data_IF_139888586282
#
_entry.id   IF_139888586282
#
_cell.length_a   1.000
_cell.length_b   1.000
_cell.length_c   1.000
_cell.angle_alpha   90.00
_cell.angle_beta   90.00
_cell.angle_gamma   90.00
#
_symmetry.space_group_name_H-M   'P 1'
#
loop_
_entity.id
_entity.type
_entity.pdbx_description
1 polymer ?
#
# COMPACT_ATOMS: atom_id res chain seq x y z
N UNK A 1 -8.55 -4.58 -7.14
CA UNK A 1 -8.13 -4.07 -7.80
C UNK A 1 -7.16 -3.16 -7.93
N UNK A 2 -6.11 -3.20 -8.92
CA UNK A 2 -4.42 -2.29 -8.66
C UNK A 2 -4.55 -1.48 -9.71
N UNK A 3 -4.29 -0.26 -9.83
CA UNK A 3 -2.93 -0.31 -10.99
C UNK A 3 -1.70 0.78 -10.26
N UNK A 4 -0.98 0.29 -11.10
CA UNK A 4 0.41 1.41 -10.77
C UNK A 4 0.83 2.25 -12.40
N UNK A 5 1.14 3.22 -11.86
CA UNK A 5 2.27 3.86 -13.03
C UNK A 5 2.98 5.05 -12.59
N UNK A 6 3.93 4.66 -13.47
CA UNK A 6 5.45 5.61 -13.11
C UNK A 6 5.25 7.06 -13.65
N UNK A 7 4.84 8.19 -12.85
CA UNK A 7 4.46 8.85 -12.27
C UNK A 7 5.22 10.19 -13.48
N UNK A 8 6.38 10.14 -12.77
CA UNK A 8 7.38 11.12 -13.02
C UNK A 8 9.08 10.55 -13.19
N UNK A 9 10.15 10.72 -13.52
CA UNK A 9 11.48 10.58 -13.40
C UNK A 9 11.80 11.49 -11.93
N UNK A 10 12.31 11.09 -10.96
CA UNK A 10 12.57 11.57 -9.68
C UNK A 10 13.08 11.26 -8.76
N UNK A 11 14.44 12.37 -8.85
CA UNK A 11 15.66 11.94 -8.00
C UNK A 11 16.55 10.91 -8.60
N UNK A 12 16.76 9.55 -8.30
CA UNK A 12 17.87 8.81 -9.03
C UNK A 12 17.05 7.25 -9.67
N UNK A 13 15.50 7.63 -10.04
CA UNK A 13 14.94 6.99 -10.61
C UNK A 13 13.43 7.43 -11.10
N UNK A 14 12.70 6.54 -11.30
CA UNK A 14 11.44 6.59 -11.81
C UNK A 14 10.53 6.63 -10.10
N UNK A 15 9.36 7.39 -10.36
CA UNK A 15 8.41 7.65 -9.29
C UNK A 15 7.30 6.98 -9.04
N UNK A 16 7.19 5.51 -9.24
CA UNK A 16 5.86 4.41 -9.48
C UNK A 16 5.63 5.32 -8.52
N UNK A 17 3.62 5.34 -8.57
CA UNK A 17 3.07 5.61 -7.61
C UNK A 17 2.22 4.23 -7.70
N UNK A 18 1.03 3.71 -6.97
CA UNK A 18 0.18 2.73 -6.74
C UNK A 18 -1.05 3.26 -6.28
N UNK A 19 -1.85 2.53 -6.54
CA UNK A 19 -3.08 3.41 -6.11
C UNK A 19 -3.98 1.36 -6.42
N UNK A 20 -4.97 1.06 -5.16
CA UNK A 20 -5.85 -0.12 -4.59
C UNK A 20 -6.73 0.05 -4.34
N UNK A 21 -7.68 -0.87 -5.11
CA UNK A 21 -9.03 -1.05 -4.28
C UNK A 21 -8.81 -2.44 -3.61
N UNK A 22 -9.69 -2.54 -2.22
CA UNK A 22 -9.39 -3.99 -2.18
C UNK A 22 -10.88 -4.09 -1.03
N UNK A 23 -12.01 -5.00 -1.75
CA UNK A 23 -13.15 -5.76 -1.36
C UNK A 23 -13.46 -7.13 -1.04
N UNK A 24 -13.01 -7.25 0.33
CA UNK A 24 -13.10 -8.82 1.02
C UNK A 24 -14.17 -9.51 1.74
N UNK A 25 -14.73 -10.35 1.34
CA UNK A 25 -15.64 -11.35 2.87
C UNK A 25 -14.68 -11.86 3.39
N UNK A 26 -14.46 -11.29 4.60
CA UNK A 26 -13.11 -12.92 5.59
C UNK A 26 -14.25 -13.33 5.99
N UNK A 27 -12.80 -14.51 6.36
CA UNK A 27 -13.47 -15.89 6.38
C UNK A 27 -14.31 -15.94 8.09
N UNK A 28 -14.25 -14.84 8.87
CA UNK A 28 -14.61 -15.18 10.10
C UNK A 28 -15.96 -14.49 10.07
N UNK A 29 -16.61 -14.90 10.81
CA UNK A 29 -18.32 -13.94 11.79
C UNK A 29 -18.08 -12.89 12.94
N UNK A 30 -18.72 -12.01 12.90
CA UNK A 30 -18.74 -11.47 13.81
C UNK A 30 -20.14 -10.93 14.22
N UNK A 31 -19.98 -11.19 16.34
CA UNK A 31 -22.09 -11.55 16.13
C UNK A 31 -22.95 -12.15 14.79
N UNK A 32 -22.46 -13.27 14.94
CA UNK A 32 -23.18 -14.12 13.48
C UNK A 32 -23.17 -13.90 12.02
N UNK A 33 -22.49 -12.65 11.92
CA UNK A 33 -22.81 -11.63 10.27
C UNK A 33 -21.40 -11.83 9.86
N UNK A 34 -21.63 -12.04 8.60
CA UNK A 34 -20.30 -11.88 8.07
C UNK A 34 -19.82 -10.50 7.84
N UNK A 35 -18.42 -10.69 7.97
CA UNK A 35 -17.97 -9.43 7.83
C UNK A 35 -17.19 -8.87 6.60
N UNK A 36 -17.94 -8.18 5.81
CA UNK A 36 -17.38 -7.26 4.98
C UNK A 36 -16.03 -5.78 5.06
N UNK A 37 -14.81 -6.45 4.47
CA UNK A 37 -13.86 -5.18 4.64
C UNK A 37 -13.79 -4.68 3.22
N UNK A 38 -13.71 -3.16 3.13
CA UNK A 38 -13.21 -2.44 2.11
C UNK A 38 -11.69 -1.78 2.55
N UNK A 39 -11.43 -1.55 1.68
CA UNK A 39 -10.09 -1.27 1.50
C UNK A 39 -9.74 -0.15 0.59
N UNK A 40 -9.11 1.31 0.30
CA UNK A 40 -8.21 2.01 -0.55
C UNK A 40 -7.11 2.00 0.08
N UNK A 41 -5.99 1.84 -1.01
CA UNK A 41 -4.95 2.08 -0.87
C UNK A 41 -4.02 3.06 -1.75
N UNK A 42 -2.94 3.07 -1.02
CA UNK A 42 -2.12 4.55 -2.11
C UNK A 42 -0.56 4.00 -1.94
N UNK A 43 0.08 3.99 -2.57
CA UNK A 43 1.97 3.90 -2.04
C UNK A 43 2.68 4.75 -3.37
N UNK A 44 3.75 5.42 -2.75
CA UNK A 44 4.96 5.68 -4.09
C UNK A 44 6.38 4.56 -3.69
N UNK A 45 6.80 4.87 -4.13
CA UNK A 45 8.56 4.71 -3.91
C UNK A 45 9.40 5.58 -4.52
N UNK A 46 10.53 5.84 -3.97
CA UNK A 46 11.43 6.70 -4.44
C UNK A 46 12.91 6.07 -4.37
N UNK A 47 13.59 5.61 -5.67
CA UNK A 47 14.86 5.75 -5.28
C UNK A 47 15.16 6.93 -5.10
N UNK A 48 16.50 6.35 -4.01
CA UNK A 48 17.60 7.44 -3.65
C UNK A 48 18.84 7.23 -4.46
N UNK A 49 19.22 5.84 -4.27
CA UNK A 49 20.73 6.09 -5.00
C UNK A 49 20.50 4.76 -5.91
N UNK A 50 21.53 4.49 -7.06
CA UNK A 50 21.29 3.79 -8.27
C UNK A 50 23.12 3.43 -8.43
N UNK A 51 23.06 2.00 -8.76
CA UNK A 51 24.24 1.81 -9.42
C UNK A 51 24.22 0.80 -10.39
N UNK A 52 24.67 1.07 -11.67
CA UNK A 52 24.35 0.11 -13.05
C UNK A 52 22.71 -0.38 -12.91
N UNK A 53 22.12 0.62 -13.21
CA UNK A 53 21.15 0.61 -12.98
C UNK A 53 19.65 -0.60 -11.80
N UNK A 54 20.35 -0.64 -10.56
CA UNK A 54 20.11 -1.47 -9.64
C UNK A 54 20.01 -0.49 -8.84
N UNK A 55 18.85 0.05 -7.89
CA UNK A 55 18.42 0.77 -6.50
C UNK A 55 19.38 0.36 -5.60
N UNK A 56 20.54 1.31 -5.12
CA UNK A 56 20.96 0.85 -3.86
C UNK A 56 20.70 1.29 -2.80
N UNK A 57 19.55 2.65 -2.58
CA UNK A 57 18.76 2.91 -1.76
C UNK A 57 17.48 3.43 -2.05
N UNK A 58 16.65 2.94 -1.36
CA UNK A 58 15.75 3.38 -1.76
C UNK A 58 14.20 3.29 -0.72
N UNK A 59 13.34 3.88 -0.61
CA UNK A 59 11.99 4.02 -0.02
C UNK A 59 10.87 3.95 -0.09
N UNK A 60 10.10 2.85 0.35
CA UNK A 60 8.62 2.61 -0.30
C UNK A 60 7.65 3.03 1.16
N UNK A 61 6.86 4.19 0.51
CA UNK A 61 5.21 4.24 1.42
C UNK A 61 4.34 3.71 0.96
N UNK A 62 3.38 3.29 1.71
CA UNK A 62 2.31 2.62 1.14
C UNK A 62 1.23 3.09 2.73
N UNK A 63 0.16 3.83 2.48
CA UNK A 63 -0.90 4.06 3.28
C UNK A 63 -2.19 3.12 2.68
N UNK A 64 -3.28 2.87 3.95
CA UNK A 64 -4.45 2.44 3.93
C UNK A 64 -5.37 2.48 4.52
N UNK A 65 -6.79 2.93 3.77
CA UNK A 65 -7.73 3.12 4.72
C UNK A 65 -8.98 2.46 4.59
N UNK A 66 -9.99 1.93 5.59
CA UNK A 66 -10.43 1.00 5.18
C UNK A 66 -11.76 0.96 6.21
N UNK A 67 -12.90 0.32 5.93
CA UNK A 67 -13.78 -0.09 7.03
C UNK A 67 -14.09 -1.64 6.64
N UNK A 68 -13.96 -1.94 7.81
CA UNK A 68 -15.54 -3.85 8.28
C UNK A 68 -16.41 -3.11 8.58
N UNK A 69 -17.22 -3.69 7.87
CA UNK A 69 -18.81 -3.59 8.70
C UNK A 69 -19.51 -5.05 8.81
N UNK A 70 -20.30 -5.20 10.12
CA UNK A 70 -20.96 -6.51 10.39
C UNK A 70 -21.90 -5.99 11.01
N UNK A 71 -23.03 -6.32 10.81
CA UNK A 71 -24.42 -5.80 11.11
C UNK A 71 -24.44 -4.09 11.45
N UNK A 72 -24.64 -4.00 12.87
CA UNK A 72 -24.67 -2.98 13.17
C UNK A 72 -23.50 -2.30 14.05
N UNK A 73 -22.25 -3.28 13.68
CA UNK A 73 -20.95 -2.41 13.75
C UNK A 73 -20.33 -2.21 12.60
N UNK A 74 -19.09 -0.81 12.47
CA UNK A 74 -18.72 -0.38 11.84
C UNK A 74 -17.09 0.18 12.49
N UNK A 75 -16.35 -0.75 12.17
CA UNK A 75 -14.72 -0.13 12.69
C UNK A 75 -13.86 0.60 11.00
N UNK A 76 -12.84 1.47 11.39
CA UNK A 76 -12.39 2.45 10.83
C UNK A 76 -10.86 1.36 10.76
N UNK A 77 -10.23 0.69 9.63
CA UNK A 77 -8.97 0.58 9.50
C UNK A 77 -8.28 1.30 8.60
N UNK A 78 -6.96 1.91 9.53
CA UNK A 78 -6.15 2.91 9.09
C UNK A 78 -4.42 2.10 9.27
N UNK A 79 -3.64 2.24 7.93
CA UNK A 79 -2.65 1.51 8.30
C UNK A 79 -1.51 2.11 7.54
N UNK A 80 -0.16 2.72 7.76
CA UNK A 80 1.13 3.43 7.26
C UNK A 80 1.93 2.15 7.75
N UNK A 81 2.20 2.31 6.10
CA UNK A 81 3.66 1.24 5.89
C UNK A 81 4.81 1.76 5.49
N UNK A 82 6.01 2.20 6.09
CA UNK A 82 7.38 2.37 5.31
C UNK A 82 8.18 1.55 5.32
N UNK A 83 9.28 1.29 3.95
CA UNK A 83 10.23 0.39 3.76
C UNK A 83 11.32 1.15 3.47
N UNK A 84 12.80 1.14 3.95
CA UNK A 84 13.63 1.73 3.62
C UNK A 84 14.29 0.42 3.04
N UNK A 85 14.92 0.57 1.61
CA UNK A 85 15.92 -0.54 1.51
C UNK A 85 17.49 0.23 0.96
N UNK A 86 18.40 -0.37 1.84
CA UNK A 86 19.47 0.38 1.36
C UNK A 86 20.64 -0.99 1.27
N UNK A 87 21.78 -0.93 0.37
CA UNK A 87 22.43 -1.94 -0.53
C UNK A 87 23.65 -1.75 -0.75
N UNK A 88 24.82 -1.91 -0.11
CA UNK A 88 26.01 -1.82 -0.72
C UNK A 88 27.31 -2.25 0.47
N UNK A 89 28.41 -3.08 -0.14
CA UNK A 89 29.02 -2.92 1.00
C UNK A 89 30.27 -2.31 0.67
#
# INVERSE_FOLDING_TARGET
VGVEWEAINFWAGGLPIRLGFRQSKLPFRFLDERVKENTVSLGFSIVMAQALGLPLAALDVAAEAGSRRSGSYDESLRRLTMTLRVGGN
#
